data_IF_524193606871
#
_entry.id   IF_524193606871
#
_cell.length_a   1.000
_cell.length_b   1.000
_cell.length_c   1.000
_cell.angle_alpha   90.00
_cell.angle_beta   90.00
_cell.angle_gamma   90.00
#
_symmetry.space_group_name_H-M   'P 1'
#
loop_
_entity.id
_entity.type
_entity.pdbx_description
1 polymer ?
#
# COMPACT_ATOMS: atom_id res chain seq x y z
N UNK A 1 2.48 10.41 13.74
CA UNK A 1 2.59 8.71 13.55
C UNK A 1 1.27 8.25 13.06
N UNK A 2 1.60 7.01 12.10
CA UNK A 2 0.38 6.69 11.01
C UNK A 2 0.04 5.65 12.34
N UNK A 3 -1.53 5.38 11.78
CA UNK A 3 -2.42 4.17 12.82
C UNK A 3 -2.29 3.32 11.60
N UNK A 4 -1.30 2.29 12.23
CA UNK A 4 -1.45 0.69 11.64
C UNK A 4 -1.98 -0.11 12.07
N UNK A 5 -2.92 -0.35 13.08
CA UNK A 5 -3.89 -0.87 14.00
C UNK A 5 -4.57 -1.83 13.57
N UNK A 6 -4.95 -1.40 12.31
CA UNK A 6 -5.82 -2.13 11.40
C UNK A 6 -5.64 -2.92 10.23
N UNK A 7 -4.50 -2.21 9.75
CA UNK A 7 -3.23 -2.91 8.93
C UNK A 7 -2.68 -4.60 9.53
N UNK A 8 -2.32 -4.07 10.71
CA UNK A 8 -1.57 -5.04 11.64
C UNK A 8 -2.54 -6.25 11.96
N UNK A 9 -4.11 -6.54 12.18
CA UNK A 9 -4.89 -6.88 12.39
C UNK A 9 -5.05 -7.98 10.99
N UNK A 10 -4.83 -7.29 9.99
CA UNK A 10 -5.27 -7.75 8.79
C UNK A 10 -3.62 -8.61 8.25
N UNK A 11 -2.55 -8.01 8.74
CA UNK A 11 -1.57 -9.10 8.53
C UNK A 11 -2.09 -10.22 9.51
N UNK A 12 -2.04 -10.44 10.88
CA UNK A 12 -2.29 -11.25 11.80
C UNK A 12 -3.04 -12.43 11.19
N UNK A 13 -4.25 -11.78 10.27
CA UNK A 13 -5.02 -12.95 9.54
C UNK A 13 -4.91 -13.10 8.11
N UNK A 14 -3.56 -12.78 7.69
CA UNK A 14 -3.27 -13.05 6.39
C UNK A 14 -2.12 -14.01 6.62
N UNK A 15 -1.36 -14.25 7.83
CA UNK A 15 -0.43 -14.81 8.10
C UNK A 15 -0.95 -16.15 8.70
N UNK A 16 -2.36 -16.30 9.53
CA UNK A 16 -3.13 -17.53 10.20
C UNK A 16 -3.55 -18.16 8.91
N UNK A 17 -3.90 -17.41 7.53
CA UNK A 17 -4.47 -18.43 6.37
C UNK A 17 -3.24 -18.58 5.61
N UNK A 18 -2.16 -18.08 5.32
CA UNK A 18 -0.93 -18.17 4.48
C UNK A 18 -0.70 -19.63 4.23
N UNK A 19 -0.09 -20.13 2.54
CA UNK A 19 0.22 -21.34 2.48
C UNK A 19 1.51 -21.14 3.21
N UNK A 20 1.94 -22.70 3.59
CA UNK A 20 3.38 -23.38 3.73
C UNK A 20 4.29 -22.53 2.48
N UNK A 21 4.04 -22.51 1.46
CA UNK A 21 5.09 -21.89 0.22
C UNK A 21 5.44 -20.78 0.65
N UNK A 22 4.23 -19.60 0.80
CA UNK A 22 3.88 -18.46 1.07
C UNK A 22 5.49 -18.28 1.95
N UNK A 23 4.68 -18.89 3.40
CA UNK A 23 5.60 -18.73 4.83
C UNK A 23 7.12 -18.84 4.27
N UNK A 24 7.36 -20.10 3.44
CA UNK A 24 8.91 -20.10 3.39
C UNK A 24 9.34 -19.14 2.44
N UNK A 25 8.69 -18.08 2.02
CA UNK A 25 9.79 -16.66 0.98
C UNK A 25 9.54 -15.85 1.96
N UNK A 26 8.31 -15.52 3.13
CA UNK A 26 7.94 -14.46 3.75
C UNK A 26 7.44 -15.14 5.00
N UNK A 27 8.81 -15.36 5.70
CA UNK A 27 8.29 -15.70 7.13
C UNK A 27 7.54 -15.03 8.41
N UNK A 28 6.77 -15.35 8.73
CA UNK A 28 5.85 -14.73 9.97
C UNK A 28 6.64 -14.17 11.06
N UNK A 29 7.88 -14.38 11.17
CA UNK A 29 9.22 -13.98 12.49
C UNK A 29 10.17 -12.83 11.79
N UNK A 30 9.67 -12.72 10.56
CA UNK A 30 9.97 -11.31 9.97
C UNK A 30 9.46 -10.52 9.78
N UNK A 31 8.30 -10.29 10.00
CA UNK A 31 7.02 -9.40 10.06
C UNK A 31 7.08 -8.13 10.56
N UNK A 32 7.05 -7.35 10.04
CA UNK A 32 6.95 -5.99 10.76
C UNK A 32 5.90 -6.29 11.88
N UNK A 33 6.90 -5.19 13.09
CA UNK A 33 5.59 -4.84 14.03
C UNK A 33 5.01 -3.58 14.09
N UNK A 34 4.10 -2.32 14.62
CA UNK A 34 3.91 -1.90 14.70
C UNK A 34 4.43 -0.64 14.15
N UNK A 35 5.72 -0.50 14.62
CA UNK A 35 6.37 0.73 14.84
C UNK A 35 7.58 0.30 13.40
N UNK A 36 7.83 -0.62 12.93
CA UNK A 36 8.10 -1.06 11.33
C UNK A 36 7.31 -1.30 10.50
N UNK A 37 5.97 -1.37 10.48
CA UNK A 37 5.44 -1.25 9.54
C UNK A 37 4.94 0.69 9.23
N UNK A 38 4.47 1.51 10.77
CA UNK A 38 4.27 2.76 10.70
C UNK A 38 5.60 3.73 10.03
N UNK A 39 7.03 2.63 9.88
CA UNK A 39 8.37 3.80 10.12
C UNK A 39 8.33 3.70 8.10
N UNK A 40 7.98 2.14 8.02
CA UNK A 40 8.44 1.68 6.62
C UNK A 40 7.30 3.01 5.59
N UNK A 41 6.20 2.79 5.83
CA UNK A 41 4.97 3.94 5.36
C UNK A 41 5.33 4.94 5.58
N UNK A 42 6.15 5.68 6.61
CA UNK A 42 6.34 7.58 6.56
C UNK A 42 7.68 7.56 5.97
N UNK A 43 8.67 6.20 5.44
CA UNK A 43 9.66 7.06 5.51
C UNK A 43 9.37 6.75 3.36
N UNK A 44 8.18 6.17 2.80
CA UNK A 44 7.81 5.78 1.61
C UNK A 44 6.87 6.15 1.12
N UNK A 45 6.77 7.67 0.65
CA UNK A 45 5.86 8.57 0.17
C UNK A 45 4.70 7.54 -1.15
N UNK A 46 5.54 6.82 -1.54
CA UNK A 46 5.40 6.22 -3.45
C UNK A 46 5.35 4.87 -2.96
N UNK A 47 4.29 4.16 -3.36
CA UNK A 47 4.22 2.45 -3.58
C UNK A 47 4.17 2.42 -5.42
N UNK A 48 4.25 0.83 -5.38
CA UNK A 48 3.90 0.29 -6.64
C UNK A 48 2.40 -0.15 -6.73
N UNK A 49 1.61 0.39 -7.34
CA UNK A 49 0.03 0.09 -7.50
C UNK A 49 -0.18 -1.02 -9.08
N UNK A 50 -0.84 -2.20 -8.57
CA UNK A 50 -1.01 -3.04 -9.72
C UNK A 50 -2.63 -3.30 -9.65
N UNK A 51 -3.12 -3.37 -11.12
CA UNK A 51 -4.46 -3.19 -11.58
C UNK A 51 -4.10 -4.63 -12.46
N UNK A 52 -5.78 -5.09 -12.54
CA UNK A 52 -5.45 -5.54 -13.90
C UNK A 52 -6.43 -5.35 -15.18
N UNK A 53 -6.26 -5.51 -15.99
CA UNK A 53 -6.63 -5.10 -17.45
C UNK A 53 -8.13 -6.42 -17.57
N UNK A 54 -9.01 -6.24 -18.07
CA UNK A 54 -10.26 -7.01 -18.19
C UNK A 54 -9.63 -8.41 -19.07
N UNK A 55 -8.79 -8.28 -19.53
CA UNK A 55 -7.87 -9.76 -20.65
C UNK A 55 -6.93 -10.73 -19.45
N UNK A 56 -6.85 -9.90 -18.02
CA UNK A 56 -6.28 -10.49 -17.33
C UNK A 56 -4.02 -10.10 -17.17
N UNK A 57 -3.91 -9.49 -17.74
CA UNK A 57 -2.80 -8.62 -18.40
C UNK A 57 -2.51 -7.62 -16.76
N UNK A 58 -1.59 -7.59 -16.25
CA UNK A 58 -1.22 -6.54 -15.45
C UNK A 58 -0.61 -5.10 -16.04
N UNK A 59 -1.18 -4.19 -14.83
CA UNK A 59 -0.27 -2.91 -15.33
C UNK A 59 0.10 -2.58 -14.07
N UNK A 60 1.26 -1.97 -13.65
CA UNK A 60 1.89 -1.70 -12.58
C UNK A 60 2.67 0.16 -12.69
N UNK A 61 2.04 0.31 -11.68
CA UNK A 61 2.91 1.99 -12.00
C UNK A 61 3.17 2.28 -10.23
N UNK A 62 3.89 3.30 -10.60
CA UNK A 62 3.68 4.57 -8.81
C UNK A 62 2.87 4.97 -8.93
N UNK A 63 2.83 5.14 -7.47
CA UNK A 63 1.10 5.98 -6.99
C UNK A 63 1.77 6.61 -5.98
N UNK A 64 1.34 7.74 -5.47
CA UNK A 64 1.07 8.78 -4.04
C UNK A 64 0.03 8.22 -3.36
N UNK A 65 0.48 7.59 -1.84
CA UNK A 65 -0.69 7.45 -1.30
C UNK A 65 -0.31 7.81 0.19
N UNK A 66 -1.43 7.54 1.16
CA UNK A 66 -1.32 7.73 2.26
C UNK A 66 -2.21 6.46 2.90
N UNK A 67 -2.70 6.68 4.12
CA UNK A 67 -3.15 5.16 5.02
C UNK A 67 -4.02 6.61 5.67
N UNK A 68 -5.49 6.01 6.17
CA UNK A 68 -6.59 6.05 6.75
C UNK A 68 -7.51 5.74 7.11
N UNK A 69 -7.83 5.20 8.28
CA UNK A 69 -8.78 4.39 8.73
C UNK A 69 -8.81 2.57 8.28
N UNK A 70 -7.74 2.43 7.61
CA UNK A 70 -6.89 1.04 7.34
C UNK A 70 -7.01 0.91 6.27
N UNK A 71 -7.23 2.02 5.22
CA UNK A 71 -7.22 1.77 3.88
C UNK A 71 -6.06 2.67 3.44
N UNK A 72 -5.97 2.19 2.22
CA UNK A 72 -4.70 3.06 1.43
C UNK A 72 -5.59 3.71 0.52
N UNK A 73 -5.30 5.10 0.75
CA UNK A 73 -5.88 5.89 -0.50
C UNK A 73 -5.26 6.69 -1.58
N UNK A 74 -5.59 6.90 -2.15
CA UNK A 74 -4.16 7.05 -3.74
C UNK A 74 -5.40 7.86 -4.51
N UNK A 75 -4.49 9.30 -4.88
CA UNK A 75 -4.76 9.66 -6.27
C UNK A 75 -4.32 9.94 -7.11
N UNK A 76 -5.15 9.97 -8.28
CA UNK A 76 -5.05 9.19 -9.62
C UNK A 76 -6.04 10.40 -10.62
N UNK A 77 -4.91 10.43 -11.70
CA UNK A 77 -5.90 10.95 -12.92
C UNK A 77 -6.84 10.29 -13.90
N UNK A 78 -7.54 10.68 -14.41
CA UNK A 78 -8.37 9.66 -15.29
C UNK A 78 -7.67 9.23 -16.44
N UNK A 79 -7.68 7.54 -16.54
CA UNK A 79 -6.62 7.04 -17.42
C UNK A 79 -6.82 5.64 -16.92
N UNK A 80 -6.12 4.70 -17.87
CA UNK A 80 -5.74 2.89 -17.54
C UNK A 80 -6.30 2.81 -16.49
N UNK A 81 -5.39 3.30 -15.13
CA UNK A 81 -5.51 2.50 -13.92
C UNK A 81 -7.52 2.61 -13.87
N UNK A 82 -7.65 3.92 -13.72
CA UNK A 82 -9.36 3.72 -13.08
C UNK A 82 -10.00 3.21 -14.44
N UNK A 83 -9.71 2.72 -15.36
CA UNK A 83 -10.47 1.86 -16.48
C UNK A 83 -10.01 0.37 -16.06
N UNK A 84 -8.92 -0.05 -15.63
CA UNK A 84 -8.57 -0.57 -14.77
C UNK A 84 -9.60 -1.49 -13.94
N UNK A 85 -9.66 -0.55 -13.10
CA UNK A 85 -10.41 -0.91 -11.85
C UNK A 85 -11.86 -0.44 -11.91
N UNK A 86 -12.50 -0.04 -13.05
CA UNK A 86 -13.99 -0.22 -13.28
C UNK A 86 -14.25 -1.33 -13.25
N UNK A 87 -13.63 -1.67 -14.66
CA UNK A 87 -13.72 -3.08 -14.89
C UNK A 87 -13.10 -4.65 -13.80
N UNK A 88 -12.13 -4.35 -13.14
CA UNK A 88 -11.53 -5.40 -12.47
C UNK A 88 -11.66 -4.43 -10.71
N UNK A 89 -12.23 -4.47 -9.69
CA UNK A 89 -12.39 -3.66 -8.47
C UNK A 89 -11.69 -4.48 -7.45
N UNK A 90 -10.21 -4.58 -7.80
CA UNK A 90 -9.06 -5.52 -6.87
C UNK A 90 -7.79 -4.77 -7.81
N UNK A 91 -7.07 -4.66 -6.22
CA UNK A 91 -5.52 -3.80 -6.22
C UNK A 91 -4.62 -4.73 -5.61
N UNK A 92 -3.30 -4.81 -5.98
CA UNK A 92 -2.01 -4.96 -4.76
C UNK A 92 -0.97 -3.42 -5.05
N UNK A 93 -0.78 -3.52 -4.02
CA UNK A 93 0.07 -2.27 -3.34
C UNK A 93 1.61 -2.54 -2.85
N UNK A 94 2.78 -2.71 -3.54
CA UNK A 94 3.97 -2.51 -2.55
C UNK A 94 4.30 -1.27 -2.31
N UNK A 95 5.14 -1.76 -1.28
CA UNK A 95 5.65 -0.41 -0.23
C UNK A 95 6.72 -1.16 -0.17
N UNK A 96 7.95 -0.17 -0.12
CA UNK A 96 9.27 -0.97 -0.36
C UNK A 96 10.64 -0.11 0.34
N UNK A 97 11.44 0.13 0.99
CA UNK A 97 12.74 0.38 0.92
C UNK A 97 13.40 0.86 -0.37
N UNK A 98 14.10 1.86 -0.35
CA UNK A 98 14.68 1.99 -1.95
C UNK A 98 16.37 1.24 -1.48
N UNK A 99 16.97 1.34 -2.47
CA UNK A 99 18.39 0.78 -2.03
C UNK A 99 18.69 1.34 -1.22
N UNK A 100 19.54 0.71 0.17
CA UNK A 100 19.91 0.84 1.41
C UNK A 100 21.54 1.71 0.82
N UNK A 101 21.98 3.10 0.84
CA UNK A 101 23.67 3.39 0.23
C UNK A 101 24.16 1.77 0.33
N UNK A 102 24.78 1.68 -0.43
CA UNK A 102 26.10 0.44 -0.52
C UNK A 102 26.91 1.14 0.13
N UNK A 103 26.48 0.53 1.49
CA UNK A 103 27.64 0.95 3.01
C UNK A 103 27.23 0.76 4.32
N UNK A 104 25.93 1.17 4.59
CA UNK A 104 25.30 1.10 5.83
C UNK A 104 25.07 -0.59 6.11
N UNK A 105 25.82 -1.40 6.53
CA UNK A 105 25.85 -3.10 6.88
C UNK A 105 24.99 -3.00 7.93
N UNK A 106 23.83 -3.51 7.87
CA UNK A 106 22.86 -3.92 8.47
C UNK A 106 21.83 -3.06 9.06
N UNK A 107 21.40 -2.32 7.62
CA UNK A 107 19.69 -1.85 7.36
C UNK A 107 19.08 -2.65 6.96
N UNK A 108 17.77 -3.39 7.62
CA UNK A 108 16.97 -4.25 6.72
C UNK A 108 16.44 -3.78 5.56
N UNK A 109 16.42 -4.71 4.68
CA UNK A 109 15.02 -4.08 3.58
C UNK A 109 13.74 -4.46 4.05
N UNK A 110 13.07 -3.58 3.99
CA UNK A 110 11.60 -3.72 4.24
C UNK A 110 10.54 -3.44 2.91
N UNK A 111 9.43 -4.16 3.74
CA UNK A 111 8.76 -4.59 2.23
C UNK A 111 7.41 -4.81 2.76
N UNK A 112 6.65 -4.46 2.54
CA UNK A 112 4.83 -4.76 2.60
C UNK A 112 4.38 -4.76 1.01
N UNK A 113 3.12 -5.66 1.06
CA UNK A 113 2.45 -5.91 0.08
C UNK A 113 1.41 -6.23 0.71
N UNK A 114 0.05 -5.36 0.00
CA UNK A 114 -1.31 -5.27 0.50
C UNK A 114 -1.75 -5.16 -0.62
N UNK A 115 -2.99 -6.38 -0.50
CA UNK A 115 -3.81 -6.48 -1.79
C UNK A 115 -5.61 -6.56 -1.13
N UNK A 116 -6.11 -6.28 -1.65
CA UNK A 116 -7.73 -5.97 -1.22
C UNK A 116 -8.91 -5.01 -2.49
N UNK A 117 -10.00 -5.46 -2.32
CA UNK A 117 -11.19 -4.52 -2.91
C UNK A 117 -10.60 -2.90 -3.03
N UNK A 118 -11.49 -2.30 -3.93
CA UNK A 118 -10.86 -0.89 -4.12
C UNK A 118 -12.61 -0.23 -4.39
N UNK A 119 -12.47 0.96 -3.93
CA UNK A 119 -13.96 1.57 -3.93
C UNK A 119 -12.86 3.10 -5.17
N UNK A 120 -13.61 2.91 -6.02
CA UNK A 120 -13.44 4.90 -7.05
C UNK A 120 -14.19 5.66 -6.12
N UNK A 121 -13.88 7.09 -5.99
CA UNK A 121 -14.23 8.10 -5.03
C UNK A 121 -14.40 9.44 -5.81
N UNK A 122 -15.32 9.92 -5.84
CA UNK A 122 -15.31 11.34 -6.07
C UNK A 122 -14.02 12.39 -5.58
N UNK A 123 -13.61 13.47 -6.19
CA UNK A 123 -12.98 14.70 -5.43
C UNK A 123 -13.65 15.49 -4.05
N UNK A 124 -14.40 14.87 -3.80
CA UNK A 124 -14.93 15.49 -1.98
C UNK A 124 -14.56 14.43 -0.94
N UNK A 125 -14.30 13.19 -1.45
CA UNK A 125 -13.41 12.37 -0.43
C UNK A 125 -12.63 12.57 0.34
N UNK A 126 -11.70 13.46 -0.45
CA UNK A 126 -10.40 14.16 0.07
C UNK A 126 -10.79 14.21 1.87
N UNK A 127 -11.86 14.91 1.93
CA UNK A 127 -12.12 15.24 3.73
C UNK A 127 -12.10 14.34 4.32
N UNK A 128 -11.94 12.62 3.80
CA UNK A 128 -11.45 11.63 4.89
C UNK A 128 -10.61 11.47 4.80
N UNK A 129 -9.50 12.05 4.26
CA UNK A 129 -8.01 11.69 4.41
C UNK A 129 -6.72 12.71 4.40
N UNK A 130 -7.71 13.49 4.27
CA UNK A 130 -6.80 15.52 3.89
C UNK A 130 -5.87 15.68 4.71
N UNK A 131 -6.13 15.56 6.11
CA UNK A 131 -5.09 15.72 7.29
C UNK A 131 -3.48 14.70 6.57
N UNK A 132 -3.92 13.54 6.67
CA UNK A 132 -3.24 12.47 6.41
C UNK A 132 -1.65 12.62 4.97
N UNK A 133 -2.75 13.14 4.12
CA UNK A 133 -2.53 13.60 3.09
C UNK A 133 -1.26 15.00 3.12
N UNK A 134 -1.86 16.20 3.63
CA UNK A 134 -1.20 17.46 3.83
C UNK A 134 0.18 16.94 4.78
N UNK A 135 0.06 15.94 6.08
CA UNK A 135 1.06 15.48 6.39
C UNK A 135 2.21 15.13 5.97
N UNK A 136 2.20 14.00 5.02
CA UNK A 136 2.93 13.34 3.82
C UNK A 136 3.65 13.86 2.68
N UNK A 137 2.63 14.47 1.87
CA UNK A 137 2.79 15.23 0.96
C UNK A 137 3.05 16.90 0.65
N UNK A 138 2.74 17.54 2.01
CA UNK A 138 3.00 18.77 1.87
C UNK A 138 1.63 19.48 1.24
N UNK A 139 1.57 19.51 -0.37
CA UNK A 139 0.75 19.84 -0.78
C UNK A 139 -0.89 19.31 -1.35
N UNK A 140 -1.72 20.17 -1.10
CA UNK A 140 -3.02 19.26 -1.76
C UNK A 140 -3.02 18.39 -3.63
N UNK A 141 -3.65 17.46 -3.15
CA UNK A 141 -3.76 16.77 -4.19
C UNK A 141 -4.27 17.40 -5.74
N UNK A 142 -4.07 18.76 -6.03
CA UNK A 142 -4.96 19.30 -6.92
C UNK A 142 -4.93 19.25 -7.97
N UNK A 143 -3.89 18.36 -8.79
CA UNK A 143 -3.95 17.36 -10.26
C UNK A 143 -4.54 16.46 -10.05
N UNK A 144 -5.65 15.92 -9.06
CA UNK A 144 -6.35 14.74 -9.08
C UNK A 144 -7.63 14.57 -9.26
N UNK A 145 -7.99 13.88 -9.97
CA UNK A 145 -9.19 13.50 -10.85
C UNK A 145 -10.14 12.40 -10.20
N UNK A 146 -9.96 11.51 -9.43
CA UNK A 146 -10.52 11.05 -8.70
C UNK A 146 -9.88 10.35 -7.76
N UNK A 147 -10.31 9.97 -6.52
CA UNK A 147 -9.68 8.98 -5.29
C UNK A 147 -9.81 7.24 -5.67
N UNK A 148 -8.51 6.19 -5.13
CA UNK A 148 -9.15 4.87 -5.29
C UNK A 148 -8.87 4.65 -3.65
N UNK A 149 -9.44 4.06 -3.04
CA UNK A 149 -9.91 3.60 -1.42
C UNK A 149 -9.44 2.15 -1.80
N UNK A 150 -8.47 1.33 -1.60
CA UNK A 150 -7.99 -0.04 -1.20
C UNK A 150 -7.88 -0.45 0.23
N UNK A 151 -9.31 -1.10 0.45
CA UNK A 151 -9.14 -1.97 1.36
C UNK A 151 -8.21 -3.18 2.01
N UNK A 152 -7.36 -3.45 2.59
CA UNK A 152 -6.68 -4.58 2.21
C UNK A 152 -7.11 -5.91 2.88
N UNK A 153 -7.43 -6.53 2.50
CA UNK A 153 -7.91 -8.06 2.95
C UNK A 153 -6.56 -9.29 2.88
N UNK A 154 -5.83 -8.73 2.41
CA UNK A 154 -4.63 -9.66 2.48
C UNK A 154 -3.14 -8.50 2.58
N UNK A 155 -2.15 -8.69 3.51
CA UNK A 155 -1.28 -7.74 3.83
C UNK A 155 -0.26 -8.39 4.48
N UNK A 156 0.80 -8.63 3.49
CA UNK A 156 2.07 -9.46 4.42
C UNK A 156 3.02 -8.30 4.16
N UNK A 157 4.10 -8.28 5.58
CA UNK A 157 5.72 -7.35 5.65
C UNK A 157 6.41 -8.40 5.91
N UNK A 158 7.77 -7.67 5.64
CA UNK A 158 8.37 -8.12 5.96
C UNK A 158 10.35 -7.58 6.41
N UNK A 159 11.20 -7.78 7.25
CA UNK A 159 12.43 -7.01 7.72
C UNK A 159 13.28 -8.32 6.90
N UNK A 160 14.60 -8.07 6.03
CA UNK A 160 14.96 -9.15 5.47
C UNK A 160 16.52 -7.99 6.14
N UNK A 161 17.34 -8.78 7.18
CA UNK A 161 18.54 -8.19 7.46
C UNK A 161 19.69 -9.52 7.13
#
# INVERSE_FOLDING_TARGET
>A
MIDVELLLEVQRSSYASATEAFRAGWPEAQALDAAGMASLIDDNRYGVLATARPDGRAHAAPVAFVVADGSFWIATVRGLRLRNLSAVPWASLVVMDGEADEGEEGTPHRALTAEGPVVLHELAALTRFQEQWLDRHTDPPDWAQAFVEMRPERLFSHAAG
#
